data_IF_696836993913
#
_entry.id   IF_696836993913
#
_cell.length_a   1.000
_cell.length_b   1.000
_cell.length_c   1.000
_cell.angle_alpha   90.00
_cell.angle_beta   90.00
_cell.angle_gamma   90.00
#
_symmetry.space_group_name_H-M   'P 1'
#
loop_
_entity.id
_entity.type
_entity.pdbx_description
1 polymer ?
#
# COMPACT_ATOMS: atom_id res chain seq x y z
N UNK A 1 -25.82 24.88 8.94
CA UNK A 1 -26.79 23.91 8.34
C UNK A 1 -26.17 23.49 7.26
N UNK A 2 -24.97 22.72 7.27
CA UNK A 2 -24.73 22.07 6.13
C UNK A 2 -24.22 21.07 6.18
N UNK A 3 -24.61 19.92 5.09
CA UNK A 3 -24.25 18.59 5.32
C UNK A 3 -23.03 18.30 4.77
N UNK A 4 -22.33 19.42 4.46
CA UNK A 4 -21.14 19.39 3.76
C UNK A 4 -20.02 19.70 4.91
N UNK A 5 -19.85 19.73 6.04
CA UNK A 5 -19.08 20.06 7.09
C UNK A 5 -17.73 18.67 7.10
N UNK A 6 -16.63 19.16 7.53
CA UNK A 6 -15.75 18.01 7.30
C UNK A 6 -16.12 17.15 8.51
N UNK A 7 -16.62 17.56 9.58
CA UNK A 7 -16.96 16.91 10.90
C UNK A 7 -17.69 15.87 10.94
N UNK A 8 -19.02 15.97 9.46
CA UNK A 8 -19.83 15.07 9.26
C UNK A 8 -18.92 13.60 8.40
N UNK A 9 -18.28 14.13 7.28
CA UNK A 9 -16.79 12.62 6.96
C UNK A 9 -16.54 12.38 8.11
N UNK A 10 -15.90 12.89 9.51
CA UNK A 10 -15.16 12.07 9.84
C UNK A 10 -16.15 11.48 10.78
N UNK A 11 -17.04 11.74 10.94
CA UNK A 11 -18.23 10.78 11.81
C UNK A 11 -18.44 9.65 10.60
N UNK A 12 -18.73 9.60 9.97
CA UNK A 12 -19.19 8.38 8.80
C UNK A 12 -18.12 7.61 8.81
N UNK A 13 -16.68 8.38 8.47
CA UNK A 13 -15.46 7.32 8.80
C UNK A 13 -15.67 6.38 9.49
N UNK A 14 -15.47 7.18 10.50
CA UNK A 14 -15.65 6.09 12.32
C UNK A 14 -16.65 5.11 12.03
N UNK A 15 -17.82 5.57 11.76
CA UNK A 15 -19.26 4.59 11.83
C UNK A 15 -18.83 3.45 10.87
N UNK A 16 -18.50 3.35 9.41
CA UNK A 16 -17.67 2.69 8.63
C UNK A 16 -16.46 2.19 9.14
N UNK A 17 -15.77 2.58 9.85
CA UNK A 17 -14.60 1.50 10.37
C UNK A 17 -15.16 0.58 11.40
N UNK A 18 -16.22 1.30 12.05
CA UNK A 18 -16.60 0.06 13.24
C UNK A 18 -17.44 -1.07 12.53
N UNK A 19 -17.50 -0.68 11.58
CA UNK A 19 -18.88 -2.05 10.73
C UNK A 19 -18.38 -2.32 10.12
N UNK A 20 -17.11 -2.28 9.34
CA UNK A 20 -15.83 -3.21 8.27
C UNK A 20 -15.29 -3.67 9.32
N UNK A 21 -14.64 -3.10 10.74
CA UNK A 21 -13.83 -3.31 11.68
C UNK A 21 -12.33 -3.08 10.81
N UNK A 22 -11.36 -2.99 11.48
CA UNK A 22 -9.98 -2.86 11.59
C UNK A 22 -9.88 -3.94 10.49
N UNK A 23 -9.79 -4.97 10.19
CA UNK A 23 -9.58 -6.37 9.63
C UNK A 23 -9.30 -6.18 8.19
N UNK A 24 -10.61 -5.82 7.98
CA UNK A 24 -11.31 -5.96 6.45
C UNK A 24 -10.82 -4.61 5.56
N UNK A 25 -10.53 -3.66 6.61
CA UNK A 25 -9.97 -2.48 5.82
C UNK A 25 -8.44 -2.34 5.81
N UNK A 26 -8.24 -3.04 6.63
CA UNK A 26 -6.44 -3.66 5.93
C UNK A 26 -5.96 -3.78 4.73
N UNK A 27 -6.92 -5.49 5.00
CA UNK A 27 -6.21 -6.39 3.63
C UNK A 27 -6.92 -5.86 2.62
N UNK A 28 -8.38 -4.99 2.29
CA UNK A 28 -8.81 -4.35 1.23
C UNK A 28 -8.19 -2.78 1.12
N UNK A 29 -8.05 -2.28 2.04
CA UNK A 29 -7.19 -0.79 2.02
C UNK A 29 -5.02 -1.35 1.14
N UNK A 30 -5.04 -2.59 1.72
CA UNK A 30 -3.77 -2.97 1.18
C UNK A 30 -3.43 -3.10 -0.22
N UNK A 31 -4.54 -4.08 -1.03
CA UNK A 31 -4.58 -4.16 -2.19
C UNK A 31 -4.50 -2.69 -2.90
N UNK A 32 -6.37 -2.28 -2.57
CA UNK A 32 -6.32 -0.91 -3.54
C UNK A 32 -5.47 0.29 -3.24
N UNK A 33 -4.90 0.04 -2.31
CA UNK A 33 -3.74 1.01 -2.01
C UNK A 33 -2.34 0.64 -2.57
N UNK A 34 -2.03 -0.32 -3.06
CA UNK A 34 -0.91 -0.54 -4.16
C UNK A 34 -1.25 -0.44 -5.16
N UNK A 35 -1.86 -0.80 -5.71
CA UNK A 35 -2.49 -0.52 -7.02
C UNK A 35 -2.62 1.38 -7.20
N UNK A 36 -3.22 2.25 -6.00
CA UNK A 36 -3.31 3.28 -6.12
C UNK A 36 -1.95 3.86 -5.97
N UNK A 37 -1.32 3.52 -5.32
CA UNK A 37 0.62 3.88 -5.49
C UNK A 37 0.86 3.58 -6.27
N UNK A 38 0.97 2.80 -7.22
CA UNK A 38 1.21 2.65 -8.69
C UNK A 38 0.85 3.68 -9.97
N UNK A 39 0.05 3.85 -9.51
CA UNK A 39 -1.10 4.76 -10.62
C UNK A 39 -0.63 6.12 -10.03
N UNK A 40 -0.38 6.30 -8.93
CA UNK A 40 0.67 8.06 -8.35
C UNK A 40 1.49 7.68 -8.44
N UNK A 41 2.63 6.93 -8.57
CA UNK A 41 3.94 6.83 -9.07
C UNK A 41 3.68 6.99 -10.80
N UNK A 42 3.25 5.96 -11.44
CA UNK A 42 3.03 6.09 -13.30
C UNK A 42 2.54 7.80 -13.14
N UNK A 43 1.68 8.83 -13.13
CA UNK A 43 1.58 9.82 -12.95
C UNK A 43 2.42 10.68 -12.39
N UNK A 44 2.69 10.68 -11.53
CA UNK A 44 4.07 11.60 -10.93
C UNK A 44 5.42 11.55 -11.34
N UNK A 45 5.85 10.06 -12.48
CA UNK A 45 6.75 9.93 -13.41
C UNK A 45 6.73 10.47 -14.74
N UNK A 46 5.56 10.57 -15.31
CA UNK A 46 4.92 11.52 -16.52
C UNK A 46 5.79 12.75 -16.68
N UNK A 47 5.38 13.52 -15.32
CA UNK A 47 5.58 15.10 -15.23
C UNK A 47 7.57 14.86 -14.33
N UNK A 48 7.98 13.97 -14.48
CA UNK A 48 9.30 14.04 -13.47
C UNK A 48 10.13 12.52 -14.08
N UNK A 49 11.01 12.48 -15.11
CA UNK A 49 11.67 11.34 -15.56
C UNK A 49 12.72 11.69 -14.97
N UNK A 50 12.98 10.53 -13.98
CA UNK A 50 13.83 9.46 -13.58
C UNK A 50 13.95 8.41 -12.55
N UNK A 51 14.39 7.36 -12.11
CA UNK A 51 13.45 6.40 -11.92
C UNK A 51 13.42 5.87 -10.18
N UNK A 52 12.62 5.24 -10.02
CA UNK A 52 12.84 5.24 -8.53
C UNK A 52 12.31 3.46 -8.30
N UNK A 53 13.26 3.10 -8.41
CA UNK A 53 13.74 1.30 -8.00
C UNK A 53 13.68 1.06 -6.76
N UNK A 54 12.44 1.46 -5.85
CA UNK A 54 12.41 0.82 -4.51
C UNK A 54 11.08 -0.07 -4.51
N UNK A 55 11.30 -1.01 -4.24
CA UNK A 55 10.18 -1.89 -2.99
C UNK A 55 10.01 -2.85 -3.08
N UNK A 56 10.93 -3.83 -4.55
CA UNK A 56 10.87 -5.18 -5.00
C UNK A 56 11.79 -6.35 -4.54
N UNK A 57 12.57 -5.77 -3.47
CA UNK A 57 14.36 -6.36 -3.82
C UNK A 57 14.06 -7.10 -2.26
N UNK A 58 13.13 -6.68 -1.57
CA UNK A 58 13.30 -7.20 0.05
C UNK A 58 12.72 -8.62 0.26
N UNK A 59 11.77 -9.06 -0.61
CA UNK A 59 11.68 -9.99 -0.73
C UNK A 59 11.86 -11.73 -0.92
N UNK A 60 13.23 -11.41 -1.45
CA UNK A 60 13.64 -12.23 -2.83
C UNK A 60 15.18 -12.68 -2.51
N UNK A 61 15.70 -11.79 -1.88
CA UNK A 61 17.47 -12.22 -1.19
C UNK A 61 17.37 -13.41 0.02
N UNK A 62 16.36 -13.61 0.30
CA UNK A 62 16.04 -14.66 1.51
C UNK A 62 16.78 -16.32 1.38
N UNK A 63 16.70 -17.01 0.53
CA UNK A 63 16.16 -18.42 -0.08
C UNK A 63 17.34 -18.79 -1.01
N UNK A 64 18.20 -18.54 -1.36
CA UNK A 64 19.42 -18.67 -2.13
C UNK A 64 20.58 -18.13 -1.43
N UNK A 65 20.93 -19.26 -0.12
CA UNK A 65 22.66 -18.71 0.19
C UNK A 65 22.79 -19.57 1.54
N UNK A 66 22.41 -20.81 1.23
CA UNK A 66 22.43 -22.24 2.56
C UNK A 66 22.42 -23.22 2.09
N UNK A 67 23.18 -24.03 0.59
CA UNK A 67 22.68 -25.35 0.82
C UNK A 67 23.73 -26.02 -0.23
N UNK A 68 24.85 -25.77 -1.43
CA UNK A 68 25.33 -26.20 -2.40
C UNK A 68 26.71 -26.41 -2.19
N UNK A 69 27.16 -25.42 -1.92
CA UNK A 69 28.74 -25.13 -2.36
C UNK A 69 29.87 -25.42 -1.18
N UNK A 70 29.58 -25.52 -0.16
CA UNK A 70 30.73 -25.68 0.75
C UNK A 70 30.67 -26.80 1.62
N UNK A 71 30.79 -28.37 1.46
CA UNK A 71 31.05 -29.46 2.24
C UNK A 71 30.63 -30.62 1.59
N UNK A 72 32.70 -31.15 1.02
CA UNK A 72 32.75 -32.34 0.66
C UNK A 72 32.82 -33.43 -0.63
#
# INVERSE_FOLDING_TARGET
MGLFDWKHWLVILLVALVLFGSKRLKSLGADLGEAITGFRRAVRSEEQAAPAEASARLDSAAEVSGKDTAKR
#
